data_IF_052679394404
#
_entry.id   IF_052679394404
#
_cell.length_a   1.000
_cell.length_b   1.000
_cell.length_c   1.000
_cell.angle_alpha   90.00
_cell.angle_beta   90.00
_cell.angle_gamma   90.00
#
_symmetry.space_group_name_H-M   'P 1'
#
loop_
_entity.id
_entity.type
_entity.pdbx_description
1 polymer ?
#
# COMPACT_ATOMS: atom_id res chain seq x y z
N UNK A 1 19.05 -2.70 -37.46
CA UNK A 1 18.33 -4.38 -38.14
C UNK A 1 16.94 -4.62 -37.27
N UNK A 2 17.64 -4.56 -35.21
CA UNK A 2 16.21 -4.57 -34.63
C UNK A 2 15.41 -3.45 -34.77
N UNK A 3 14.86 -2.35 -35.08
CA UNK A 3 14.02 -1.39 -35.42
C UNK A 3 13.25 -1.97 -36.54
N UNK A 4 13.54 -2.57 -37.49
CA UNK A 4 13.16 -3.12 -38.75
C UNK A 4 12.16 -4.67 -38.40
N UNK A 5 12.56 -5.29 -37.54
CA UNK A 5 12.13 -6.42 -37.15
C UNK A 5 10.92 -6.20 -35.97
N UNK A 6 11.12 -5.44 -34.99
CA UNK A 6 9.81 -5.09 -34.09
C UNK A 6 8.92 -4.29 -34.89
N UNK A 7 9.04 -3.71 -36.02
CA UNK A 7 7.78 -3.06 -36.62
C UNK A 7 7.11 -4.33 -37.56
N UNK A 8 8.23 -5.42 -38.11
CA UNK A 8 7.30 -6.15 -38.83
C UNK A 8 6.59 -6.92 -38.03
N UNK A 9 6.74 -6.97 -36.56
CA UNK A 9 5.99 -8.16 -36.01
C UNK A 9 4.64 -7.58 -35.48
N UNK A 10 5.05 -5.85 -34.86
CA UNK A 10 3.64 -5.59 -34.74
C UNK A 10 2.79 -5.44 -35.79
N UNK A 11 3.05 -5.15 -37.33
CA UNK A 11 2.09 -5.30 -38.41
C UNK A 11 1.51 -6.57 -39.01
N UNK A 12 2.21 -7.84 -38.40
CA UNK A 12 1.44 -8.69 -38.29
C UNK A 12 0.33 -9.38 -37.12
N UNK A 13 0.38 -8.81 -35.63
CA UNK A 13 -0.55 -8.95 -35.23
C UNK A 13 -1.40 -8.37 -35.43
N UNK A 14 -1.29 -7.05 -35.82
CA UNK A 14 -2.73 -5.61 -36.15
C UNK A 14 -3.71 -6.78 -37.72
N UNK A 15 -2.98 -7.48 -38.24
CA UNK A 15 -3.96 -7.87 -39.03
C UNK A 15 -4.87 -9.15 -38.99
N UNK A 16 -5.14 -10.10 -37.67
CA UNK A 16 -6.19 -10.55 -37.14
C UNK A 16 -5.72 -12.01 -37.43
N UNK A 17 -4.42 -12.43 -37.50
CA UNK A 17 -4.70 -14.06 -38.20
C UNK A 17 -4.93 -15.01 -37.03
N UNK A 18 -6.13 -15.87 -37.23
CA UNK A 18 -6.01 -17.08 -36.53
C UNK A 18 -5.06 -18.18 -35.77
N UNK A 19 -5.18 -17.98 -34.43
CA UNK A 19 -4.73 -19.12 -33.69
C UNK A 19 -3.46 -20.24 -33.35
N UNK A 20 -3.25 -20.52 -34.64
CA UNK A 20 -2.05 -21.20 -34.84
C UNK A 20 -0.46 -20.80 -34.96
N UNK A 21 -0.63 -20.44 -36.38
CA UNK A 21 0.92 -19.59 -37.13
C UNK A 21 1.35 -18.38 -36.36
N UNK A 22 0.63 -17.66 -35.83
CA UNK A 22 1.06 -16.65 -35.22
C UNK A 22 2.31 -16.97 -34.02
N UNK A 23 1.72 -18.00 -33.24
CA UNK A 23 2.90 -18.34 -31.67
C UNK A 23 3.84 -19.54 -32.44
N UNK A 24 3.89 -20.44 -33.27
CA UNK A 24 4.87 -20.78 -34.07
C UNK A 24 6.05 -19.79 -34.63
N UNK A 25 5.91 -18.91 -35.42
CA UNK A 25 6.70 -18.11 -35.53
C UNK A 25 6.94 -17.10 -34.65
N UNK A 26 6.33 -16.30 -33.20
CA UNK A 26 6.90 -16.08 -32.17
C UNK A 26 8.05 -16.44 -31.71
N UNK A 27 7.40 -18.02 -31.38
CA UNK A 27 8.71 -19.34 -30.27
C UNK A 27 9.61 -19.39 -31.56
N UNK A 28 9.61 -19.31 -33.12
CA UNK A 28 10.88 -19.45 -33.90
C UNK A 28 11.59 -18.00 -33.59
N UNK A 29 10.67 -16.79 -33.49
CA UNK A 29 11.56 -15.46 -33.87
C UNK A 29 12.37 -15.39 -32.20
N UNK A 30 12.02 -16.09 -31.04
CA UNK A 30 12.23 -15.81 -30.27
C UNK A 30 13.76 -16.92 -29.77
N UNK A 31 13.50 -18.62 -30.38
CA UNK A 31 14.51 -19.06 -30.15
C UNK A 31 16.33 -18.75 -31.08
N UNK A 32 15.88 -17.26 -32.45
CA UNK A 32 16.65 -16.80 -33.02
C UNK A 32 17.58 -15.84 -32.16
N UNK A 33 16.80 -15.48 -31.32
CA UNK A 33 17.54 -13.93 -30.17
C UNK A 33 18.63 -15.32 -29.24
N UNK A 34 19.76 -15.28 -29.49
CA UNK A 34 20.88 -15.73 -28.31
C UNK A 34 20.48 -14.50 -27.25
N UNK A 35 19.84 -15.52 -26.58
CA UNK A 35 19.51 -14.88 -24.65
C UNK A 35 20.70 -15.93 -24.34
N UNK A 36 21.14 -15.56 -22.81
CA UNK A 36 22.36 -16.34 -22.61
C UNK A 36 21.07 -17.40 -21.66
N UNK A 37 21.81 -19.00 -21.76
CA UNK A 37 21.30 -19.86 -21.75
C UNK A 37 20.34 -20.10 -20.52
N UNK A 38 20.93 -19.49 -19.46
CA UNK A 38 20.21 -19.69 -18.33
C UNK A 38 18.97 -18.17 -18.09
N UNK A 39 19.15 -17.11 -18.48
CA UNK A 39 17.41 -16.34 -18.91
C UNK A 39 16.67 -17.06 -19.26
N UNK A 40 16.73 -17.87 -20.59
CA UNK A 40 16.53 -18.55 -21.23
C UNK A 40 15.42 -19.36 -20.68
N UNK A 41 16.47 -20.51 -19.80
CA UNK A 41 15.79 -21.67 -18.95
C UNK A 41 14.68 -21.42 -18.18
N UNK A 42 15.08 -20.05 -17.19
CA UNK A 42 14.05 -19.27 -16.68
C UNK A 42 12.79 -18.45 -16.76
N UNK A 43 13.25 -18.04 -18.02
CA UNK A 43 11.69 -17.58 -18.93
C UNK A 43 10.76 -18.89 -19.75
N UNK A 44 11.75 -19.83 -19.72
CA UNK A 44 10.96 -21.05 -20.37
C UNK A 44 10.10 -21.75 -19.45
N UNK A 45 10.63 -21.83 -17.67
CA UNK A 45 9.61 -22.20 -17.06
C UNK A 45 9.08 -21.21 -16.43
N UNK A 46 8.73 -20.55 -16.66
CA UNK A 46 7.80 -19.29 -15.99
C UNK A 46 6.88 -19.33 -17.52
N UNK A 47 7.16 -19.49 -18.58
CA UNK A 47 5.98 -19.69 -20.06
C UNK A 47 5.18 -21.01 -19.41
N UNK A 48 6.07 -22.14 -19.16
CA UNK A 48 5.77 -23.30 -19.30
C UNK A 48 4.53 -23.25 -17.66
N UNK A 49 5.06 -22.65 -16.81
CA UNK A 49 4.18 -22.31 -15.82
C UNK A 49 2.51 -21.36 -16.04
N UNK A 50 2.46 -20.66 -17.00
CA UNK A 50 1.62 -20.21 -16.96
C UNK A 50 0.71 -20.51 -18.34
N UNK A 51 1.55 -22.14 -18.79
CA UNK A 51 0.34 -22.35 -20.15
C UNK A 51 0.11 -23.46 -19.11
N UNK A 52 0.49 -24.30 -18.40
CA UNK A 52 -0.49 -25.18 -17.73
C UNK A 52 -1.55 -24.26 -16.60
N UNK A 53 -1.33 -23.09 -15.89
CA UNK A 53 -2.49 -22.00 -15.32
C UNK A 53 -3.75 -22.30 -16.43
N UNK A 54 -3.27 -21.46 -17.27
CA UNK A 54 -3.97 -21.47 -18.84
C UNK A 54 -4.98 -22.75 -19.18
N UNK A 55 -4.62 -23.85 -19.02
CA UNK A 55 -5.02 -25.40 -19.08
C UNK A 55 -5.91 -25.63 -18.17
N UNK A 56 -5.63 -25.47 -16.73
CA UNK A 56 -6.64 -25.57 -16.35
C UNK A 56 -7.80 -24.47 -15.50
N UNK A 57 -7.43 -23.52 -16.06
CA UNK A 57 -8.68 -22.64 -16.24
C UNK A 57 -9.46 -23.08 -17.73
N UNK A 58 -8.66 -23.84 -18.76
CA UNK A 58 -9.88 -24.08 -19.85
C UNK A 58 -10.59 -25.39 -19.20
N UNK A 59 -9.71 -26.36 -19.00
CA UNK A 59 -10.75 -27.48 -18.01
C UNK A 59 -11.67 -27.51 -17.49
N UNK A 60 -11.30 -25.92 -16.32
CA UNK A 60 -12.10 -25.18 -15.64
C UNK A 60 -13.46 -24.87 -16.01
N UNK A 61 -13.61 -24.46 -16.83
CA UNK A 61 -14.40 -23.75 -18.13
C UNK A 61 -15.15 -24.47 -18.70
N UNK A 62 -14.65 -25.83 -19.51
CA UNK A 62 -15.58 -27.12 -19.78
C UNK A 62 -16.09 -27.78 -18.71
N UNK A 63 -15.62 -28.07 -17.60
CA UNK A 63 -16.29 -28.17 -16.50
C UNK A 63 -17.69 -27.41 -15.83
N UNK A 64 -17.33 -26.46 -16.24
CA UNK A 64 -18.65 -25.36 -16.03
C UNK A 64 -19.59 -25.11 -16.98
N UNK A 65 -19.33 -25.23 -18.43
CA UNK A 65 -19.98 -25.03 -19.28
C UNK A 65 -20.81 -26.41 -19.93
N UNK A 66 -20.68 -27.65 -18.74
CA UNK A 66 -21.20 -28.65 -19.09
C UNK A 66 -21.88 -30.04 -20.47
N UNK A 67 -20.14 -29.24 -21.19
CA UNK A 67 -20.46 -29.49 -22.27
C UNK A 67 -19.21 -30.64 -22.47
N UNK A 68 -19.48 -31.82 -22.09
CA UNK A 68 -19.14 -33.12 -22.75
C UNK A 68 -19.74 -33.57 -23.80
N UNK A 69 -19.56 -33.39 -25.00
CA UNK A 69 -19.84 -33.98 -26.15
C UNK A 69 -19.39 -35.32 -26.15
N UNK A 70 -19.96 -36.24 -25.27
CA UNK A 70 -20.34 -37.44 -26.04
C UNK A 70 -21.71 -38.33 -25.64
N UNK A 71 -22.65 -37.32 -26.52
CA UNK A 71 -23.94 -38.23 -26.89
C UNK A 71 -23.56 -39.69 -27.15
N UNK A 72 -24.48 -40.52 -26.84
CA UNK A 72 -26.22 -40.63 -27.15
C UNK A 72 -26.76 -40.73 -25.49
N UNK A 73 -27.47 -39.48 -25.35
CA UNK A 73 -28.58 -40.01 -24.16
C UNK A 73 -30.22 -39.07 -25.06
N UNK A 74 -30.81 -39.40 -25.26
CA UNK A 74 -32.02 -38.85 -25.92
C UNK A 74 -32.34 -37.60 -25.07
N UNK A 75 -33.19 -36.46 -25.34
CA UNK A 75 -33.37 -35.59 -25.10
C UNK A 75 -34.39 -35.83 -24.60
N UNK A 76 -35.39 -36.92 -24.81
CA UNK A 76 -36.72 -37.31 -23.72
C UNK A 76 -35.96 -37.59 -22.70
N UNK A 77 -35.03 -38.67 -21.81
CA UNK A 77 -34.43 -39.28 -20.98
C UNK A 77 -33.75 -38.28 -20.55
N UNK A 78 -33.39 -36.77 -20.86
CA UNK A 78 -32.98 -35.88 -20.14
C UNK A 78 -34.22 -34.93 -19.57
N UNK A 79 -35.30 -35.00 -20.01
CA UNK A 79 -36.18 -34.24 -19.76
C UNK A 79 -37.09 -35.08 -18.57
N UNK A 80 -36.98 -36.46 -18.76
CA UNK A 80 -37.54 -37.15 -17.75
C UNK A 80 -36.91 -36.90 -16.22
N UNK A 81 -35.67 -36.97 -16.27
CA UNK A 81 -34.63 -37.40 -15.15
C UNK A 81 -34.79 -35.76 -14.66
N UNK A 82 -34.84 -34.52 -15.52
CA UNK A 82 -35.16 -33.31 -14.89
C UNK A 82 -36.88 -33.50 -13.86
N UNK A 83 -36.93 -33.98 -14.83
CA UNK A 83 -38.78 -34.14 -13.65
C UNK A 83 -39.03 -35.14 -12.66
N UNK A 84 -38.19 -35.98 -12.65
CA UNK A 84 -37.83 -36.56 -11.48
C UNK A 84 -37.24 -35.98 -10.38
N UNK A 85 -35.74 -35.52 -10.54
CA UNK A 85 -35.49 -34.43 -9.22
C UNK A 85 -36.46 -33.13 -9.02
N UNK A 86 -36.92 -32.97 -10.11
CA UNK A 86 -38.09 -31.82 -9.58
C UNK A 86 -39.14 -32.14 -8.48
N UNK A 87 -39.83 -33.86 -8.65
CA UNK A 87 -40.97 -34.33 -8.02
C UNK A 87 -40.45 -34.44 -6.69
N UNK A 88 -38.57 -34.83 -6.59
CA UNK A 88 -38.13 -35.06 -5.32
C UNK A 88 -38.13 -34.46 -3.93
N UNK A 89 -38.16 -32.69 -4.77
CA UNK A 89 -38.00 -31.99 -3.70
C UNK A 89 -39.23 -31.05 -3.84
N UNK A 90 -40.31 -32.25 -3.89
CA UNK A 90 -42.03 -31.12 -3.55
C UNK A 90 -42.68 -32.73 -2.79
N UNK A 91 -42.18 -32.46 -1.14
CA UNK A 91 -43.05 -33.33 0.05
C UNK A 91 -41.73 -33.00 1.09
N UNK A 92 -41.93 -32.03 1.53
CA UNK A 92 -42.27 -32.47 3.08
C UNK A 92 -42.29 -30.77 4.18
N UNK A 93 -43.58 -30.89 4.65
CA UNK A 93 -43.51 -29.30 5.83
C UNK A 93 -43.34 -29.71 6.87
N UNK A 94 -43.12 -28.68 7.79
CA UNK A 94 -43.45 -28.29 9.03
C UNK A 94 -43.27 -29.09 10.56
N UNK A 95 -42.50 -28.54 11.12
CA UNK A 95 -42.92 -28.78 12.72
C UNK A 95 -41.73 -29.78 13.63
N UNK A 96 -41.43 -28.55 14.24
CA UNK A 96 -41.24 -28.75 16.11
C UNK A 96 -40.50 -28.04 16.76
N UNK A 97 -41.25 -26.93 17.77
CA UNK A 97 -40.47 -26.42 18.96
C UNK A 97 -40.68 -27.09 19.83
N UNK A 98 -39.77 -27.28 21.15
CA UNK A 98 -40.27 -27.54 22.33
C UNK A 98 -39.91 -26.23 22.95
N UNK A 99 -41.14 -25.07 23.34
CA UNK A 99 -41.52 -24.35 25.02
C UNK A 99 -40.26 -24.24 26.09
N UNK A 100 -40.50 -23.51 26.62
CA UNK A 100 -40.51 -22.60 27.70
C UNK A 100 -39.84 -23.54 29.39
N UNK A 101 -39.24 -23.02 29.93
CA UNK A 101 -39.25 -22.98 31.13
C UNK A 101 -38.55 -21.39 31.71
N UNK A 102 -39.52 -20.59 32.63
CA UNK A 102 -38.84 -19.72 33.66
C UNK A 102 -38.20 -20.35 35.00
N UNK A 103 -37.90 -19.91 35.78
CA UNK A 103 -37.76 -19.77 37.19
C UNK A 103 -36.36 -19.43 37.76
N UNK A 104 -36.09 -18.60 38.18
CA UNK A 104 -36.12 -18.19 39.64
C UNK A 104 -35.37 -16.75 40.42
N UNK A 105 -36.40 -16.27 41.18
CA UNK A 105 -36.13 -15.23 41.95
C UNK A 105 -35.61 -15.90 43.41
N UNK A 106 -34.19 -15.35 44.10
CA UNK A 106 -34.00 -15.28 45.28
C UNK A 106 -32.65 -15.08 45.50
N UNK A 107 -32.44 -14.51 46.02
CA UNK A 107 -31.11 -14.12 47.31
C UNK A 107 -31.43 -12.10 48.01
N UNK A 108 -32.34 -12.01 48.13
CA UNK A 108 -31.86 -11.46 49.92
C UNK A 108 -31.02 -11.96 50.53
N UNK A 109 -30.42 -10.87 50.48
CA UNK A 109 -29.17 -11.14 51.90
C UNK A 109 -28.62 -9.53 51.66
N UNK A 110 -28.44 -8.67 52.60
CA UNK A 110 -29.05 -7.91 53.74
C UNK A 110 -27.54 -8.05 54.16
N UNK A 111 -26.60 -6.97 54.95
CA UNK A 111 -26.02 -6.78 55.63
C UNK A 111 -26.38 -5.06 55.50
N UNK A 112 -26.66 -4.24 56.78
CA UNK A 112 -26.41 -3.59 57.21
C UNK A 112 -24.90 -2.83 57.45
N UNK A 113 -25.28 -1.33 57.89
CA UNK A 113 -24.64 -0.49 58.64
C UNK A 113 -23.08 -0.29 57.88
N UNK A 114 -23.42 1.01 57.72
CA UNK A 114 -22.52 2.08 58.40
C UNK A 114 -22.62 3.57 58.08
N UNK A 115 -22.96 4.22 59.27
CA UNK A 115 -23.45 5.57 59.55
C UNK A 115 -21.64 6.19 60.05
N UNK A 116 -21.59 7.08 59.34
CA UNK A 116 -20.09 8.04 59.68
C UNK A 116 -19.94 9.25 59.10
N UNK A 117 -20.74 10.22 60.03
CA UNK A 117 -20.22 11.65 60.16
C UNK A 117 -19.94 12.31 58.62
N UNK A 118 -20.88 13.78 59.06
CA UNK A 118 -20.99 14.67 57.83
C UNK A 118 -19.85 15.63 58.87
N UNK A 119 -18.45 16.15 58.16
CA UNK A 119 -17.85 16.99 58.73
C UNK A 119 -17.81 18.10 57.88
N UNK A 120 -18.16 19.56 58.10
CA UNK A 120 -18.10 20.47 57.09
C UNK A 120 -16.69 20.79 56.80
N UNK A 121 -16.04 20.44 55.62
CA UNK A 121 -15.08 20.58 54.61
C UNK A 121 -14.96 22.28 54.19
N UNK A 122 -14.06 22.96 55.09
CA UNK A 122 -13.85 24.33 54.62
C UNK A 122 -13.59 24.56 53.47
N UNK A 123 -14.06 25.39 53.02
CA UNK A 123 -13.15 25.18 51.16
C UNK A 123 -12.13 26.02 51.18
N UNK A 124 -11.18 25.21 50.95
CA UNK A 124 -9.16 25.31 50.48
C UNK A 124 -10.12 26.28 49.04
N UNK A 125 -8.92 27.53 49.10
CA UNK A 125 -9.09 27.78 47.39
C UNK A 125 -8.72 27.02 46.21
N UNK A 126 -9.46 26.49 45.45
CA UNK A 126 -8.67 25.75 44.79
C UNK A 126 -7.74 26.25 43.71
N UNK A 127 -6.21 25.42 44.30
CA UNK A 127 -4.84 26.29 42.84
C UNK A 127 -5.43 25.81 41.43
N UNK A 128 -4.94 26.51 40.77
CA UNK A 128 -5.72 26.34 39.35
C UNK A 128 -4.96 24.95 38.95
N UNK A 129 -5.96 23.81 38.47
CA UNK A 129 -5.94 22.78 38.10
C UNK A 129 -5.13 22.45 36.81
N UNK A 130 -3.67 22.00 36.89
CA UNK A 130 -3.21 21.58 35.77
C UNK A 130 -3.97 20.81 34.85
N UNK A 131 -4.49 21.50 33.50
CA UNK A 131 -5.37 20.61 32.49
C UNK A 131 -4.57 19.40 31.99
N UNK A 132 -5.60 18.74 31.90
CA UNK A 132 -4.61 17.17 31.92
C UNK A 132 -4.08 17.37 30.55
N UNK A 133 -2.96 16.00 30.49
CA UNK A 133 -2.21 16.16 29.20
C UNK A 133 -2.92 15.27 28.11
N UNK A 134 -3.65 14.46 28.39
CA UNK A 134 -4.53 14.00 27.50
C UNK A 134 -5.09 14.45 26.28
N UNK A 135 -6.25 15.75 27.05
CA UNK A 135 -6.75 16.55 25.97
C UNK A 135 -6.27 16.79 24.28
N UNK A 136 -4.98 17.40 25.14
CA UNK A 136 -4.51 18.20 23.81
C UNK A 136 -3.56 16.78 22.70
N UNK A 137 -3.56 15.62 23.61
CA UNK A 137 -2.70 15.08 22.24
C UNK A 137 -4.11 14.69 21.22
N UNK A 138 -5.23 13.97 21.98
CA UNK A 138 -6.08 14.02 21.03
C UNK A 138 -6.90 15.32 20.12
N UNK A 139 -6.86 16.41 20.34
CA UNK A 139 -6.83 17.39 19.33
C UNK A 139 -6.01 17.94 18.09
N UNK A 140 -4.61 16.88 18.46
CA UNK A 140 -3.56 16.93 17.38
C UNK A 140 -3.18 15.84 16.51
N UNK A 141 -4.14 14.52 17.12
CA UNK A 141 -4.27 13.92 16.38
C UNK A 141 -5.23 13.93 15.15
N UNK A 142 -6.44 14.52 15.51
CA UNK A 142 -7.08 15.38 14.66
C UNK A 142 -6.91 15.97 13.52
N UNK A 143 -6.30 16.58 13.91
CA UNK A 143 -5.45 17.51 12.95
C UNK A 143 -4.72 17.25 11.76
N UNK A 144 -4.15 16.44 12.75
CA UNK A 144 -3.25 15.55 11.26
C UNK A 144 -3.93 14.38 10.52
N UNK A 145 -5.23 13.81 11.09
CA UNK A 145 -5.94 13.17 10.28
C UNK A 145 -6.49 14.01 9.46
N UNK A 146 -7.24 15.08 9.30
CA UNK A 146 -8.10 16.10 8.79
C UNK A 146 -7.37 16.48 7.51
N UNK A 147 -5.84 16.84 8.15
CA UNK A 147 -4.57 17.73 7.30
C UNK A 147 -4.12 16.16 6.14
N UNK A 148 -3.81 15.35 6.78
CA UNK A 148 -3.89 14.10 5.95
C UNK A 148 -4.80 13.62 5.03
N UNK A 149 -5.83 13.76 5.46
CA UNK A 149 -6.95 13.43 3.93
C UNK A 149 -7.18 14.11 3.18
N UNK A 150 -7.28 15.59 3.60
CA UNK A 150 -7.53 16.97 2.69
C UNK A 150 -5.80 16.43 1.44
N UNK A 151 -5.02 16.55 1.69
CA UNK A 151 -3.59 15.44 1.01
C UNK A 151 -4.26 14.64 0.16
N UNK A 152 -4.30 13.80 0.64
CA UNK A 152 -4.94 12.23 0.21
C UNK A 152 -5.94 12.50 -0.83
N UNK A 153 -7.06 12.53 -0.32
CA UNK A 153 -7.73 13.51 -1.84
C UNK A 153 -7.72 14.27 -2.76
N UNK A 154 -6.75 15.30 -2.56
CA UNK A 154 -6.25 15.85 -3.53
C UNK A 154 -5.71 14.84 -4.69
N UNK A 155 -4.67 13.79 -4.11
CA UNK A 155 -3.84 13.35 -4.84
C UNK A 155 -4.77 12.15 -5.55
N UNK A 156 -5.45 11.33 -4.83
CA UNK A 156 -6.30 10.92 -5.17
C UNK A 156 -7.31 11.67 -6.69
N UNK A 157 -7.94 12.58 -6.57
CA UNK A 157 -8.37 13.59 -7.64
C UNK A 157 -7.41 13.84 -8.80
N UNK A 158 -6.46 14.14 -8.78
CA UNK A 158 -5.17 14.28 -9.64
C UNK A 158 -5.12 12.62 -10.31
N UNK A 159 -4.59 11.80 -9.29
CA UNK A 159 -4.56 10.65 -9.97
C UNK A 159 -5.68 9.94 -11.08
N UNK A 160 -6.96 10.22 -10.17
CA UNK A 160 -8.08 9.81 -11.49
C UNK A 160 -8.62 10.72 -12.07
N UNK A 161 -7.82 12.19 -12.73
CA UNK A 161 -8.30 12.86 -13.45
C UNK A 161 -7.06 12.60 -14.74
N UNK A 162 -6.51 11.98 -14.09
CA UNK A 162 -5.27 11.76 -15.39
C UNK A 162 -4.55 10.25 -15.43
N UNK A 163 -5.32 9.47 -15.37
CA UNK A 163 -5.55 7.80 -15.65
C UNK A 163 -5.68 8.04 -16.65
N UNK A 164 -5.87 8.64 -17.52
CA UNK A 164 -6.44 7.76 -19.01
C UNK A 164 -5.33 9.30 -19.68
N UNK A 165 -5.02 9.99 -19.65
CA UNK A 165 -4.11 10.93 -20.23
C UNK A 165 -2.75 10.57 -20.80
N UNK A 166 -2.69 10.52 -22.82
CA UNK A 166 -1.49 10.01 -23.01
C UNK A 166 -0.20 10.91 -23.24
N UNK A 167 -0.30 12.34 -22.66
CA UNK A 167 0.89 13.13 -22.49
C UNK A 167 1.23 13.23 -21.66
N UNK A 168 1.44 12.16 -20.07
CA UNK A 168 1.63 12.07 -19.11
C UNK A 168 3.30 11.95 -18.84
N UNK A 169 4.05 12.28 -17.56
CA UNK A 169 5.41 12.11 -17.88
C UNK A 169 5.61 10.57 -17.54
N UNK A 170 6.70 9.76 -18.13
CA UNK A 170 7.15 8.06 -17.44
C UNK A 170 7.04 7.97 -16.22
N UNK A 171 7.31 8.63 -15.03
CA UNK A 171 7.27 8.30 -14.05
C UNK A 171 5.81 8.43 -13.17
N UNK A 172 4.66 9.02 -13.86
CA UNK A 172 3.32 9.50 -13.32
C UNK A 172 2.81 7.83 -14.36
N UNK A 173 3.18 8.00 -15.60
CA UNK A 173 2.61 6.17 -15.89
C UNK A 173 3.17 5.13 -15.41
N UNK A 174 4.28 4.94 -14.72
CA UNK A 174 4.90 3.56 -13.65
C UNK A 174 4.01 3.75 -13.02
N UNK A 175 3.68 5.22 -12.10
CA UNK A 175 2.33 4.90 -10.97
C UNK A 175 1.67 4.10 -11.63
N UNK A 176 0.54 4.85 -12.36
CA UNK A 176 -0.74 4.43 -13.35
C UNK A 176 -0.63 2.76 -13.24
N UNK A 177 0.73 2.72 -14.07
CA UNK A 177 0.77 1.11 -14.04
C UNK A 177 0.88 0.11 -12.91
N UNK A 178 1.13 0.83 -11.87
CA UNK A 178 1.30 -0.24 -10.82
C UNK A 178 -0.35 0.08 -9.92
N UNK A 179 -0.99 1.15 -9.97
CA UNK A 179 -2.45 1.24 -9.42
C UNK A 179 -2.97 0.49 -10.62
N UNK A 180 -3.17 0.33 -11.49
CA UNK A 180 -3.75 -0.39 -12.39
C UNK A 180 -3.77 -2.05 -12.19
N UNK A 181 -2.11 -2.34 -12.01
CA UNK A 181 -1.98 -3.97 -12.11
C UNK A 181 -2.95 -4.59 -10.49
N UNK A 182 -3.24 -3.69 -9.60
CA UNK A 182 -3.81 -3.91 -8.25
C UNK A 182 -5.20 -4.28 -8.76
N UNK A 183 -5.93 -5.53 -8.77
CA UNK A 183 -6.72 -6.03 -9.06
C UNK A 183 -8.28 -5.12 -8.75
N UNK A 184 -9.19 -4.29 -9.40
CA UNK A 184 -10.04 -3.77 -9.10
C UNK A 184 -9.92 -2.16 -8.51
N UNK A 185 -8.90 -2.20 -8.41
CA UNK A 185 -8.31 -0.62 -7.51
C UNK A 185 -8.60 0.59 -8.52
N UNK A 186 -8.30 0.01 -9.45
CA UNK A 186 -9.06 1.19 -10.95
C UNK A 186 -10.42 1.26 -10.76
N UNK A 187 -11.05 0.56 -11.06
CA UNK A 187 -13.02 0.60 -11.20
C UNK A 187 -12.78 1.18 -9.32
N UNK A 188 -12.60 1.06 -8.18
CA UNK A 188 -12.52 1.45 -7.00
C UNK A 188 -12.08 2.66 -6.59
N UNK A 189 -11.23 3.23 -7.44
CA UNK A 189 -10.87 4.84 -7.26
C UNK A 189 -12.29 5.90 -7.58
N UNK A 190 -12.90 5.67 -8.68
CA UNK A 190 -14.14 6.18 -8.33
C UNK A 190 -14.75 6.49 -7.02
N UNK A 191 -14.93 5.14 -6.72
CA UNK A 191 -15.92 5.02 -4.97
C UNK A 191 -15.24 5.81 -4.09
N UNK A 192 -13.41 6.23 -3.92
CA UNK A 192 -12.91 6.48 -3.20
C UNK A 192 -12.99 7.96 -2.83
N UNK A 193 -12.91 8.49 -4.10
CA UNK A 193 -13.43 9.93 -4.48
C UNK A 193 -14.76 10.29 -4.31
N UNK A 194 -15.70 9.68 -4.64
CA UNK A 194 -16.82 10.15 -4.27
C UNK A 194 -17.61 11.00 -3.30
N UNK A 195 -18.54 11.62 -3.10
CA UNK A 195 -19.05 12.71 -2.09
C UNK A 195 -19.75 12.32 -1.16
N UNK A 196 -19.99 10.97 -0.72
CA UNK A 196 -20.16 10.11 0.34
C UNK A 196 -19.10 9.97 1.04
N UNK A 197 -17.87 10.06 0.62
CA UNK A 197 -16.49 9.90 1.31
C UNK A 197 -16.10 11.58 1.55
N UNK A 198 -16.21 11.24 2.68
CA UNK A 198 -15.77 13.18 3.41
C UNK A 198 -14.92 13.29 4.49
N UNK A 199 -14.38 12.05 4.98
CA UNK A 199 -13.29 11.88 5.84
C UNK A 199 -12.64 10.70 5.49
N UNK A 200 -11.22 10.71 6.68
CA UNK A 200 -10.27 9.47 6.98
C UNK A 200 -10.52 8.23 6.71
N UNK A 201 -11.73 8.11 7.98
CA UNK A 201 -12.31 6.79 8.27
C UNK A 201 -13.70 6.17 7.45
N UNK A 202 -14.51 6.77 6.56
CA UNK A 202 -14.89 6.34 5.62
C UNK A 202 -13.84 5.89 4.28
N UNK A 203 -12.68 6.54 4.19
CA UNK A 203 -11.30 6.30 3.13
C UNK A 203 -11.18 4.98 3.56
N UNK A 204 -11.10 4.70 4.57
CA UNK A 204 -10.37 3.59 4.93
C UNK A 204 -11.62 2.52 5.34
N UNK A 205 -12.40 2.64 5.65
CA UNK A 205 -14.01 1.76 5.83
C UNK A 205 -14.06 0.76 4.23
N UNK A 206 -13.87 1.77 2.97
CA UNK A 206 -14.21 1.85 1.62
C UNK A 206 -12.85 0.79 1.47
N UNK A 207 -11.94 1.15 1.85
CA UNK A 207 -10.50 0.63 1.50
C UNK A 207 -10.53 -0.79 2.20
N UNK A 208 -11.43 -0.85 3.07
CA UNK A 208 -11.18 -2.24 3.83
C UNK A 208 -12.38 -3.66 3.15
N UNK A 209 -12.95 -2.52 2.83
CA UNK A 209 -14.67 -3.06 2.35
C UNK A 209 -13.76 -3.55 1.01
N UNK A 210 -13.38 -3.32 0.06
CA UNK A 210 -12.97 -3.89 -0.96
C UNK A 210 -11.49 -4.75 -1.12
N UNK A 211 -10.90 -4.88 -0.03
CA UNK A 211 -10.15 -5.91 0.23
C UNK A 211 -10.81 -6.94 0.69
N UNK A 212 -11.90 -6.80 1.42
CA UNK A 212 -12.36 -7.84 1.76
C UNK A 212 -13.48 -8.79 0.75
N UNK A 213 -14.12 -7.65 -0.32
CA UNK A 213 -14.57 -8.11 -1.72
C UNK A 213 -13.96 -8.77 -2.44
N UNK A 214 -12.42 -8.16 -2.85
CA UNK A 214 -12.04 -8.33 -3.64
C UNK A 214 -10.50 -9.66 -3.28
N UNK A 215 -10.24 -9.85 -2.15
CA UNK A 215 -9.09 -10.38 -1.94
C UNK A 215 -9.33 -11.39 -0.89
N UNK A 216 -10.78 -12.05 -0.84
CA UNK A 216 -11.39 -12.71 -0.17
C UNK A 216 -10.87 -14.72 -0.78
N UNK A 217 -11.19 -15.56 0.06
CA UNK A 217 -10.98 -16.81 -0.86
C UNK A 217 -10.17 -16.61 -1.98
N UNK A 218 -10.19 -17.63 -3.19
CA UNK A 218 -8.86 -17.95 -4.29
C UNK A 218 -8.37 -16.53 -4.71
N UNK A 219 -9.34 -15.76 -4.81
CA UNK A 219 -8.83 -13.74 -5.00
C UNK A 219 -7.46 -13.44 -4.57
N UNK A 220 -8.11 -13.93 -3.09
CA UNK A 220 -6.51 -13.20 -2.14
C UNK A 220 -5.19 -13.84 -1.88
N UNK A 221 -4.89 -15.19 -2.59
CA UNK A 221 -3.85 -15.74 -3.10
C UNK A 221 -2.84 -14.21 -4.68
N UNK A 222 -4.14 -13.94 -4.99
CA UNK A 222 -3.74 -13.39 -6.07
C UNK A 222 -2.91 -11.86 -5.78
N UNK A 223 -3.87 -11.18 -4.69
CA UNK A 223 -3.75 -9.89 -4.15
C UNK A 223 -2.45 -9.68 -3.02
N UNK A 224 -1.74 -11.29 -2.56
CA UNK A 224 -0.82 -11.42 -1.58
C UNK A 224 0.36 -11.39 -2.55
N UNK A 225 -0.06 -11.81 -3.97
CA UNK A 225 1.74 -12.25 -4.76
C UNK A 225 1.58 -10.71 -5.56
N UNK A 226 0.35 -9.97 -6.15
CA UNK A 226 0.66 -8.62 -6.45
C UNK A 226 1.47 -7.58 -5.26
N UNK A 227 1.03 -8.09 -4.43
CA UNK A 227 0.90 -6.67 -3.19
C UNK A 227 3.11 -7.46 -2.87
N UNK A 228 3.70 -8.43 -3.03
CA UNK A 228 5.32 -9.32 -2.83
C UNK A 228 5.99 -8.26 -4.14
N UNK A 229 5.33 -8.12 -4.83
CA UNK A 229 6.14 -7.56 -6.61
C UNK A 229 6.59 -5.78 -6.06
N UNK A 230 5.58 -5.22 -5.05
CA UNK A 230 5.24 -3.98 -4.64
C UNK A 230 6.47 -3.39 -3.62
N UNK A 231 6.79 -4.67 -3.17
CA UNK A 231 8.25 -4.12 -2.17
C UNK A 231 7.25 -4.32 -0.07
N UNK A 232 8.44 -4.75 0.65
CA UNK A 232 8.24 -5.32 2.21
C UNK A 232 7.54 -3.73 2.60
N UNK A 233 7.19 -2.77 2.08
CA UNK A 233 6.80 -1.81 3.07
C UNK A 233 5.27 -2.16 2.59
N UNK A 234 4.74 -2.25 1.47
CA UNK A 234 3.43 -2.24 0.89
C UNK A 234 2.90 -3.17 1.22
N UNK A 235 3.96 -4.38 1.77
CA UNK A 235 3.39 -5.39 2.16
C UNK A 235 3.12 -5.87 3.66
N UNK A 236 3.52 -4.85 4.85
CA UNK A 236 3.59 -4.37 5.61
C UNK A 236 1.98 -4.04 5.94
N UNK A 237 1.53 -2.77 5.32
CA UNK A 237 0.63 -2.12 5.20
C UNK A 237 -0.44 -3.16 4.71
N UNK A 238 -0.22 -3.79 3.66
CA UNK A 238 -1.45 -4.90 3.27
C UNK A 238 -2.03 -6.08 4.26
N UNK A 239 -0.89 -6.47 4.92
CA UNK A 239 -1.63 -7.78 6.20
C UNK A 239 -1.91 -6.61 7.19
N UNK A 240 -1.52 -5.35 7.41
CA UNK A 240 -2.35 -4.73 8.35
C UNK A 240 -3.29 -4.56 8.16
N UNK A 241 -4.11 -4.04 6.96
CA UNK A 241 -5.07 -4.02 6.45
C UNK A 241 -6.10 -4.71 6.71
N UNK A 242 -5.60 -6.10 6.38
CA UNK A 242 -6.20 -7.48 6.25
C UNK A 242 -6.29 -8.06 7.87
N UNK A 243 -5.66 -7.06 8.68
CA UNK A 243 -5.77 -7.79 10.09
C UNK A 243 -6.98 -6.68 10.83
N UNK A 244 -6.92 -5.75 9.99
CA UNK A 244 -8.28 -4.75 10.25
C UNK A 244 -9.32 -5.49 9.80
N UNK A 245 -9.68 -5.94 8.75
CA UNK A 245 -10.93 -6.12 7.96
C UNK A 245 -11.86 -6.83 8.89
N UNK A 246 -11.14 -7.25 10.00
CA UNK A 246 -12.05 -8.04 11.14
C UNK A 246 -12.87 -6.82 11.74
N UNK A 247 -12.13 -5.83 11.69
CA UNK A 247 -12.97 -4.59 12.64
C UNK A 247 -13.80 -4.27 11.94
N UNK A 248 -15.12 -4.36 10.99
CA UNK A 248 -15.38 -3.95 10.14
C UNK A 248 -16.89 -3.31 10.51
N UNK A 249 -17.45 -3.77 12.00
CA UNK A 249 -18.42 -3.43 12.39
C UNK A 249 -18.44 -2.63 13.42
N UNK A 250 -17.16 -2.08 13.49
CA UNK A 250 -16.69 -0.74 14.87
C UNK A 250 -16.27 0.67 14.15
N UNK A 251 -16.61 1.46 15.34
CA UNK A 251 -16.16 2.87 15.18
C UNK A 251 -14.35 2.69 14.80
N UNK A 252 -13.61 3.28 13.95
CA UNK A 252 -12.15 3.11 13.83
C UNK A 252 -11.64 4.22 14.97
N UNK A 253 -10.79 3.89 15.43
CA UNK A 253 -9.96 5.04 16.60
C UNK A 253 -9.05 5.43 16.19
N UNK A 254 -9.04 7.23 15.92
CA UNK A 254 -7.40 7.94 15.97
C UNK A 254 -6.45 7.04 15.77
N UNK A 255 -6.16 6.32 16.38
CA UNK A 255 -4.88 5.33 16.64
C UNK A 255 -4.51 4.75 15.40
N UNK A 256 -5.76 3.86 15.04
CA UNK A 256 -5.57 3.22 14.07
C UNK A 256 -5.42 4.07 12.72
N UNK A 257 -5.91 5.23 12.65
CA UNK A 257 -5.86 6.02 11.34
C UNK A 257 -4.18 6.65 11.92
N UNK A 258 -4.04 7.28 12.72
CA UNK A 258 -2.63 7.46 13.03
C UNK A 258 -1.55 6.77 12.38
N UNK A 259 -1.91 5.46 12.39
CA UNK A 259 -0.92 3.70 12.31
C UNK A 259 -1.35 4.56 11.08
N UNK A 260 -1.97 3.90 10.40
CA UNK A 260 -2.18 3.96 8.84
C UNK A 260 -1.18 5.17 7.90
N UNK A 261 -1.37 6.53 8.58
CA UNK A 261 -1.05 7.79 8.30
C UNK A 261 0.68 6.65 8.09
N UNK A 262 0.93 6.51 9.20
CA UNK A 262 2.94 6.45 9.25
C UNK A 262 3.21 5.13 8.44
N UNK A 263 2.40 4.26 8.28
CA UNK A 263 2.72 3.06 7.05
C UNK A 263 2.31 3.88 5.91
N UNK A 264 1.40 4.03 5.18
CA UNK A 264 1.02 5.25 3.89
C UNK A 264 2.75 5.73 3.57
N UNK A 265 2.85 7.16 4.36
CA UNK A 265 3.81 8.18 4.19
C UNK A 265 4.95 7.83 3.71
N UNK A 266 5.81 6.66 3.76
CA UNK A 266 7.37 6.24 3.46
C UNK A 266 6.93 5.83 2.44
N UNK A 267 5.69 4.83 1.68
CA UNK A 267 5.49 4.44 0.46
C UNK A 267 5.10 5.75 -0.22
N UNK A 268 4.02 6.30 0.04
CA UNK A 268 3.81 7.60 -1.22
C UNK A 268 4.85 8.85 -1.36
N UNK A 269 5.59 8.91 -0.36
CA UNK A 269 6.66 10.02 -0.74
C UNK A 269 7.23 9.64 -1.46
N UNK A 270 8.44 8.92 -1.57
CA UNK A 270 9.00 8.64 -2.76
C UNK A 270 8.96 8.52 -3.84
N UNK A 271 7.73 8.17 -4.35
CA UNK A 271 6.69 7.66 -5.12
C UNK A 271 6.15 9.17 -6.36
N UNK A 272 5.86 10.06 -5.33
CA UNK A 272 5.62 11.70 -5.77
C UNK A 272 6.43 12.37 -5.60
N UNK A 273 8.03 12.35 -5.12
CA UNK A 273 8.97 13.05 -4.68
C UNK A 273 9.58 13.05 -6.56
N UNK A 274 9.48 11.52 -7.06
CA UNK A 274 9.53 11.08 -8.85
C UNK A 274 8.81 11.96 -9.44
N UNK A 275 7.28 12.55 -9.42
CA UNK A 275 6.43 13.01 -10.35
C UNK A 275 6.81 14.56 -9.67
N UNK A 276 7.77 15.44 -9.76
CA UNK A 276 8.20 16.51 -8.90
C UNK A 276 7.41 17.94 -9.54
N UNK A 277 6.37 17.67 -10.52
CA UNK A 277 5.89 19.06 -11.01
C UNK A 277 4.61 19.16 -10.70
N UNK A 278 3.88 18.01 -11.08
CA UNK A 278 2.29 17.60 -10.67
C UNK A 278 1.95 17.52 -9.36
N UNK A 279 2.92 16.91 -8.04
CA UNK A 279 2.75 16.84 -6.75
C UNK A 279 3.31 17.62 -5.98
N UNK A 280 4.00 18.92 -6.32
CA UNK A 280 5.14 19.83 -5.29
C UNK A 280 4.02 20.09 -4.30
N UNK A 281 2.94 20.58 -4.37
CA UNK A 281 2.27 21.00 -3.01
C UNK A 281 2.00 19.86 -1.97
N UNK A 282 1.14 19.33 -2.89
CA UNK A 282 0.98 17.89 -1.85
C UNK A 282 2.72 17.28 -0.93
N UNK A 283 3.83 17.38 -1.60
CA UNK A 283 4.83 16.81 -1.38
C UNK A 283 5.61 17.80 0.43
N UNK A 284 4.91 18.62 -0.25
CA UNK A 284 5.19 19.87 0.83
C UNK A 284 4.49 19.93 1.97
N UNK A 285 3.54 19.37 1.95
CA UNK A 285 2.29 19.40 2.94
C UNK A 285 2.96 18.08 3.82
N UNK A 286 3.07 16.95 2.81
CA UNK A 286 3.61 15.94 3.59
C UNK A 286 4.73 15.94 4.50
N UNK A 287 5.78 16.69 4.09
CA UNK A 287 6.70 16.83 4.62
C UNK A 287 6.33 17.37 6.00
N UNK A 288 4.89 18.22 6.24
CA UNK A 288 4.58 19.02 7.48
C UNK A 288 3.86 17.64 8.50
N UNK A 289 3.20 17.02 7.45
CA UNK A 289 2.75 16.09 8.58
C UNK A 289 3.81 15.12 9.38
N UNK A 290 4.59 14.64 8.61
CA UNK A 290 5.96 14.01 8.87
C UNK A 290 6.51 14.85 9.72
N UNK A 291 6.67 16.14 9.77
CA UNK A 291 7.21 17.04 11.19
C UNK A 291 6.26 16.67 12.53
N UNK A 292 4.76 16.63 12.18
CA UNK A 292 3.88 16.67 13.26
C UNK A 292 4.02 14.93 13.81
N UNK A 293 3.60 14.52 13.36
CA UNK A 293 4.17 12.97 13.70
C UNK A 293 5.46 12.46 14.86
N UNK A 294 6.41 13.20 14.01
CA UNK A 294 7.53 12.99 14.90
C UNK A 294 7.85 13.80 16.15
N UNK A 295 6.99 14.85 16.23
CA UNK A 295 7.14 15.89 17.36
C UNK A 295 6.41 14.61 18.66
N UNK A 296 5.66 13.71 18.32
CA UNK A 296 4.99 13.04 19.32
C UNK A 296 5.52 11.55 20.38
N UNK A 297 6.64 11.37 19.31
CA UNK A 297 7.66 10.02 19.67
C UNK A 297 8.67 10.94 20.96
N UNK A 298 8.00 11.48 22.01
CA UNK A 298 8.32 11.60 23.44
C UNK A 298 10.02 11.30 23.87
N UNK A 299 10.42 10.42 23.01
CA UNK A 299 12.04 10.10 23.10
C UNK A 299 12.86 11.37 23.79
N UNK A 300 13.37 10.86 24.83
CA UNK A 300 14.82 12.30 25.50
C UNK A 300 15.48 12.18 23.85
N UNK A 301 15.40 13.76 23.79
CA UNK A 301 16.72 13.83 22.45
C UNK A 301 18.03 13.14 23.06
N UNK A 302 18.12 11.70 22.64
CA UNK A 302 19.63 10.95 22.10
C UNK A 302 19.77 12.11 20.95
N UNK A 303 21.15 12.57 20.83
CA UNK A 303 21.64 13.95 20.55
C UNK A 303 22.41 12.73 19.23
N UNK A 304 21.58 11.98 18.40
CA UNK A 304 22.33 11.23 17.29
C UNK A 304 21.39 12.14 16.23
N UNK A 305 22.02 12.93 15.99
CA UNK A 305 22.10 14.13 14.53
C UNK A 305 21.38 12.96 13.46
N UNK A 306 20.53 13.14 12.76
CA UNK A 306 20.38 12.82 11.41
C UNK A 306 20.14 14.15 10.94
N UNK A 307 21.92 14.01 10.18
CA UNK A 307 22.05 15.24 9.27
C UNK A 307 20.85 14.96 8.17
N UNK A 308 19.90 15.67 7.68
CA UNK A 308 19.86 15.66 6.72
C UNK A 308 20.70 16.35 5.68
N UNK A 309 21.44 16.05 4.49
CA UNK A 309 22.27 16.41 3.79
C UNK A 309 21.68 17.34 3.48
N UNK A 310 21.84 18.94 3.74
CA UNK A 310 21.80 20.32 3.26
C UNK A 310 22.98 20.06 2.51
N UNK A 311 22.83 20.00 1.10
CA UNK A 311 23.85 20.17 0.12
C UNK A 311 24.18 22.07 0.27
N UNK A 312 24.33 22.42 1.20
CA UNK A 312 24.98 23.64 0.58
C UNK A 312 26.29 24.02 -0.01
N UNK A 313 26.93 24.65 -0.83
CA UNK A 313 27.76 24.83 -1.48
C UNK A 313 29.18 24.64 0.12
N UNK A 314 30.11 24.15 -0.21
CA UNK A 314 31.09 24.59 0.68
C UNK A 314 32.02 25.61 0.86
N UNK A 315 31.73 26.54 1.46
CA UNK A 315 31.96 28.05 2.11
C UNK A 315 33.80 27.94 2.15
N UNK A 316 34.58 28.56 1.38
CA UNK A 316 35.96 28.49 1.08
C UNK A 316 35.93 29.59 2.62
N UNK A 317 36.74 29.09 3.33
CA UNK A 317 37.34 30.41 4.98
C UNK A 317 38.52 31.12 4.64
N UNK A 318 39.31 30.45 4.55
CA UNK A 318 40.73 31.04 4.36
C UNK A 318 41.85 29.89 3.39
N UNK A 319 43.01 30.43 3.43
CA UNK A 319 43.84 29.73 2.73
C UNK A 319 45.04 29.45 4.05
N UNK A 320 45.44 28.22 4.43
CA UNK A 320 46.69 27.30 5.22
C UNK A 320 47.98 26.92 4.44
N UNK A 321 48.96 26.73 4.51
CA UNK A 321 49.98 26.45 4.18
C UNK A 321 49.83 24.65 5.06
N UNK A 322 49.87 24.05 4.04
CA UNK A 322 49.51 22.41 4.13
C UNK A 322 50.48 21.68 3.34
N UNK A 323 51.71 20.86 4.37
CA UNK A 323 52.93 20.43 2.97
C UNK A 323 53.86 21.10 2.71
N UNK A 324 53.87 22.32 3.21
CA UNK A 324 54.82 23.06 2.21
C UNK A 324 54.00 23.89 0.78
N UNK A 325 52.63 23.86 0.74
CA UNK A 325 51.66 24.60 0.12
C UNK A 325 50.70 25.02 0.41
N UNK A 326 50.17 26.08 -0.16
CA UNK A 326 49.12 27.02 0.23
C UNK A 326 47.92 26.34 -0.49
N UNK A 327 46.54 25.82 0.33
CA UNK A 327 45.62 25.41 0.17
C UNK A 327 44.51 26.27 0.37
N UNK A 328 42.95 26.14 -0.08
CA UNK A 328 42.36 26.21 0.21
C UNK A 328 41.50 25.42 1.48
N UNK A 329 40.67 25.88 2.48
CA UNK A 329 39.74 25.59 3.63
C UNK A 329 38.76 25.59 3.57
N UNK A 330 38.44 24.46 3.57
CA UNK A 330 36.41 24.17 3.01
C UNK A 330 36.31 24.19 4.37
N UNK A 331 34.93 25.07 4.84
CA UNK A 331 34.38 24.19 6.33
C UNK A 331 32.67 23.60 5.57
N UNK A 332 33.14 22.08 6.06
CA UNK A 332 31.68 21.63 5.34
C UNK A 332 30.90 21.73 6.89
N UNK A 333 29.52 21.87 6.04
CA UNK A 333 28.43 21.66 7.16
C UNK A 333 28.38 21.05 8.08
N UNK A 334 28.46 21.61 9.79
CA UNK A 334 28.12 20.37 10.57
C UNK A 334 29.48 19.32 10.79
N UNK A 335 30.63 19.41 10.27
CA UNK A 335 31.62 18.83 10.31
C UNK A 335 32.61 20.10 10.73
N UNK A 336 33.46 19.70 12.52
CA UNK A 336 34.26 20.72 13.20
C UNK A 336 35.56 20.44 12.68
N UNK A 337 35.92 19.64 11.29
CA UNK A 337 37.13 19.47 11.40
C UNK A 337 37.26 20.57 9.47
N UNK A 338 38.92 20.79 9.55
CA UNK A 338 38.90 21.83 8.49
C UNK A 338 38.97 20.52 7.40
N UNK A 339 38.08 20.66 6.18
CA UNK A 339 38.86 19.95 4.71
C UNK A 339 39.79 20.92 4.00
N UNK A 340 40.35 20.15 2.60
CA UNK A 340 40.55 20.35 1.57
C UNK A 340 40.36 19.80 0.31
N UNK A 341 40.26 20.29 -0.85
CA UNK A 341 39.44 19.52 -2.02
C UNK A 341 40.97 18.15 -2.23
N UNK A 342 40.88 17.54 -2.34
CA UNK A 342 41.80 16.54 -2.77
C UNK A 342 41.00 15.41 -4.21
N UNK A 343 41.51 15.60 -5.33
CA UNK A 343 41.05 14.41 -6.49
C UNK A 343 39.51 14.55 -6.59
N UNK A 344 38.78 15.95 -6.74
CA UNK A 344 37.69 16.11 -6.60
C UNK A 344 36.51 16.25 -5.69
N UNK A 345 37.38 15.82 -4.17
CA UNK A 345 36.15 15.56 -3.00
C UNK A 345 36.95 16.26 -1.93
N UNK A 346 36.17 16.55 -0.69
CA UNK A 346 36.67 17.27 0.21
C UNK A 346 36.61 16.06 1.03
N UNK A 347 38.13 15.93 1.74
CA UNK A 347 38.30 15.13 2.98
C UNK A 347 39.16 16.04 4.24
N UNK A 348 39.06 15.37 5.63
CA UNK A 348 39.61 16.43 6.47
C UNK A 348 41.39 16.69 6.16
N UNK A 349 41.58 17.78 6.12
CA UNK A 349 43.22 17.91 6.45
C UNK A 349 44.16 16.92 7.17
N UNK A 350 43.64 16.05 7.93
CA UNK A 350 44.55 15.22 8.82
C UNK A 350 44.62 13.67 8.14
N UNK A 351 43.74 13.77 6.99
CA UNK A 351 43.18 12.64 6.41
C UNK A 351 44.28 12.74 4.93
N UNK A 352 44.30 13.96 4.54
CA UNK A 352 45.05 14.42 3.53
C UNK A 352 46.60 14.25 4.25
N UNK A 353 46.72 14.63 4.73
CA UNK A 353 48.14 14.39 5.11
C UNK A 353 48.74 13.45 5.37
N UNK A 354 48.06 11.89 5.85
CA UNK A 354 48.55 10.93 5.94
C UNK A 354 48.62 10.25 4.49
N UNK A 355 47.46 10.59 3.69
CA UNK A 355 47.64 10.66 1.86
C UNK A 355 49.18 10.75 1.54
N UNK A 356 49.34 11.81 1.65
CA UNK A 356 50.65 12.20 1.37
C UNK A 356 51.94 12.35 1.98
N UNK A 357 52.03 11.54 3.14
CA UNK A 357 52.87 10.93 3.86
C UNK A 357 53.42 9.70 2.52
N UNK A 358 54.84 9.82 2.48
CA UNK A 358 55.41 8.70 1.85
C UNK A 358 55.97 8.27 2.97
#
# INVERSE_FOLDING_TARGET
>A
MVLKRKNKVSKRLKKGMRGGDVWENIKNDLLSLRLDTKIYTEWKNFIDYLLDIFKLEQQQQQLQDGTNISENISEEEYIETLMRLRELNIIRPLSAQPSARPLSAARLLRTKGFSGQMSPHIESPQSPQKEKPHILNTIKKEEIILKFYTIFKQILIIVNNDRNNPNKSKPFKDLMNMVNKLPEIDKSLNALIAENVNNLESVYLKILQLLKENCSGWRGTFCSGAVLILGENVQKLYEELKNNIKITEGQISNDILIKFIKDVLPIMKPKLANIKIEFKTQNEALDEIDNMLALKSGGKKSSRAVRKEIQGKPIVITKKLILGKERCIYKVQGSNKEHVKYKGTLIPVADFKKLMKV
#
